data_IF_630897981291
#
_entry.id   IF_630897981291
#
_cell.length_a   1.000
_cell.length_b   1.000
_cell.length_c   1.000
_cell.angle_alpha   90.00
_cell.angle_beta   90.00
_cell.angle_gamma   90.00
#
_symmetry.space_group_name_H-M   'P 1'
#
loop_
_entity.id
_entity.type
_entity.pdbx_description
1 polymer ?
#
# COMPACT_ATOMS: atom_id res chain seq x y z
N UNK A 1 -21.96 5.58 28.25
CA UNK A 1 -22.27 5.06 27.08
C UNK A 1 -20.95 5.32 26.22
N UNK A 2 -20.49 4.02 25.83
CA UNK A 2 -18.95 4.23 25.30
C UNK A 2 -19.25 4.03 23.51
N UNK A 3 -18.85 5.15 23.44
CA UNK A 3 -19.18 5.19 21.42
C UNK A 3 -17.77 4.59 20.71
N UNK A 4 -17.80 3.70 20.41
CA UNK A 4 -16.10 3.18 19.83
C UNK A 4 -15.81 3.82 18.91
N UNK A 5 -14.53 3.58 18.96
CA UNK A 5 -13.52 4.54 18.10
C UNK A 5 -13.35 3.54 17.09
N UNK A 6 -13.86 3.63 15.57
CA UNK A 6 -13.60 3.19 14.99
C UNK A 6 -12.13 3.30 14.92
N UNK A 7 -11.40 2.08 14.86
CA UNK A 7 -9.82 3.02 14.93
C UNK A 7 -9.32 2.53 13.33
N UNK A 8 -9.53 3.89 12.40
CA UNK A 8 -9.11 4.01 10.87
C UNK A 8 -7.36 3.80 10.86
N UNK A 9 -7.12 3.27 9.90
CA UNK A 9 -5.57 2.86 9.83
C UNK A 9 -4.98 3.92 8.54
N UNK A 10 -5.63 4.60 8.34
CA UNK A 10 -4.74 6.07 7.23
C UNK A 10 -4.36 5.86 6.33
N UNK A 11 -4.19 4.43 5.62
CA UNK A 11 -3.49 3.56 4.84
C UNK A 11 -3.93 4.20 3.42
N UNK A 12 -4.21 5.21 2.86
CA UNK A 12 -4.84 5.65 1.47
C UNK A 12 -4.78 7.17 1.92
N UNK A 13 -4.55 7.91 0.59
CA UNK A 13 -5.04 9.33 0.34
C UNK A 13 -6.34 8.77 -0.07
N UNK A 14 -7.12 9.73 -0.13
CA UNK A 14 -8.89 9.73 -0.36
C UNK A 14 -9.21 10.58 -1.55
N UNK A 15 -7.89 10.50 -2.53
CA UNK A 15 -8.48 11.07 -3.83
C UNK A 15 -8.63 9.99 -4.62
N UNK A 16 -10.07 9.97 -5.29
CA UNK A 16 -10.74 9.29 -6.18
C UNK A 16 -11.67 7.78 -5.18
N UNK A 17 -11.81 8.19 -3.91
CA UNK A 17 -12.59 7.21 -3.11
C UNK A 17 -13.61 7.61 -2.69
N UNK A 18 -15.12 6.92 -2.60
CA UNK A 18 -16.04 7.93 -2.28
C UNK A 18 -15.95 7.33 -0.64
N UNK A 19 -16.91 8.44 -0.20
CA UNK A 19 -17.02 8.02 1.38
C UNK A 19 -17.39 6.47 2.43
N UNK A 20 -17.99 5.92 1.39
CA UNK A 20 -17.82 4.70 2.14
C UNK A 20 -17.02 3.28 2.10
N UNK A 21 -15.89 3.76 0.89
CA UNK A 21 -14.77 3.18 0.83
C UNK A 21 -13.38 3.25 1.28
N UNK A 22 -13.62 4.51 2.49
CA UNK A 22 -12.51 5.50 2.61
C UNK A 22 -11.74 4.62 3.99
N UNK A 23 -12.89 3.35 4.11
CA UNK A 23 -12.44 1.75 5.38
C UNK A 23 -11.39 0.94 4.44
N UNK A 24 -10.17 0.47 4.98
CA UNK A 24 -10.35 -0.78 4.73
C UNK A 24 -10.96 -1.52 4.99
N UNK A 25 -11.85 -2.84 4.42
CA UNK A 25 -12.70 -3.47 4.92
C UNK A 25 -11.99 -5.09 5.50
N UNK A 26 -11.97 -4.90 6.76
CA UNK A 26 -11.26 -5.89 7.37
C UNK A 26 -12.44 -7.61 6.97
N UNK A 27 -12.22 -8.09 6.18
CA UNK A 27 -13.38 -8.90 5.66
C UNK A 27 -12.83 -10.74 6.42
N UNK A 28 -11.53 -10.52 7.44
CA UNK A 28 -10.98 -11.08 7.77
C UNK A 28 -11.26 -11.56 9.78
N UNK A 29 -11.94 -10.38 10.26
CA UNK A 29 -12.48 -9.96 11.85
C UNK A 29 -13.20 -11.50 12.80
N UNK A 30 -13.22 -12.57 11.47
CA UNK A 30 -13.87 -13.12 11.99
C UNK A 30 -13.68 -14.74 11.59
N UNK A 31 -12.43 -15.13 10.81
CA UNK A 31 -11.47 -16.27 10.70
C UNK A 31 -10.35 -16.26 11.46
N UNK A 32 -11.07 -17.62 12.32
CA UNK A 32 -9.58 -18.23 13.32
C UNK A 32 -8.26 -18.08 12.47
N UNK A 33 -7.83 -18.34 11.47
CA UNK A 33 -6.48 -18.37 10.27
C UNK A 33 -6.34 -17.60 9.56
N UNK A 34 -6.76 -16.25 10.79
CA UNK A 34 -6.82 -14.91 10.04
C UNK A 34 -4.83 -15.08 9.42
N UNK A 35 -4.52 -14.63 8.10
CA UNK A 35 -3.04 -14.55 7.42
C UNK A 35 -2.75 -13.37 7.82
N UNK A 36 -1.34 -13.43 7.23
CA UNK A 36 -1.01 -12.37 7.09
C UNK A 36 -1.81 -11.16 6.87
N UNK A 37 -1.68 -9.50 7.30
CA UNK A 37 -2.13 -8.12 6.74
C UNK A 37 -0.67 -8.09 5.37
N UNK A 38 -1.26 -8.53 4.18
CA UNK A 38 -0.38 -7.80 2.80
C UNK A 38 -0.55 -6.11 2.42
N UNK A 39 0.16 -5.52 2.66
CA UNK A 39 0.78 -4.19 2.05
C UNK A 39 1.15 -4.05 1.16
N UNK A 40 0.28 -3.56 -0.03
CA UNK A 40 1.46 -3.15 -1.22
C UNK A 40 1.60 -1.81 -1.27
N UNK A 41 2.90 -1.48 -1.30
CA UNK A 41 3.14 -0.04 -1.47
C UNK A 41 3.76 0.23 -2.91
N UNK A 42 3.45 1.09 -3.79
CA UNK A 42 3.82 1.30 -4.77
C UNK A 42 3.27 2.66 -5.53
N UNK A 43 3.76 3.50 -6.51
CA UNK A 43 3.33 4.87 -7.20
C UNK A 43 4.09 5.87 -6.57
N UNK A 44 3.43 7.20 -6.81
CA UNK A 44 3.80 8.64 -6.18
C UNK A 44 2.89 8.81 -4.77
N UNK A 45 2.29 7.53 -3.92
CA UNK A 45 1.97 6.86 -3.14
C UNK A 45 3.11 7.82 -1.45
N UNK A 46 3.86 7.56 -1.82
CA UNK A 46 4.89 7.76 -0.71
C UNK A 46 5.08 9.69 -0.57
N UNK A 47 4.32 10.65 -0.56
CA UNK A 47 4.31 11.79 -0.71
C UNK A 47 4.59 12.49 1.20
N UNK A 48 4.84 13.68 1.19
CA UNK A 48 5.32 14.18 2.02
C UNK A 48 4.54 14.11 3.08
N UNK A 49 3.35 14.02 3.45
CA UNK A 49 2.04 13.66 3.88
C UNK A 49 1.84 12.24 4.39
N UNK A 50 2.66 11.24 3.74
CA UNK A 50 2.08 10.00 3.88
C UNK A 50 2.38 8.85 4.90
N UNK A 51 1.63 8.55 5.71
CA UNK A 51 2.16 7.47 7.25
C UNK A 51 1.50 6.25 7.05
N UNK A 52 1.94 5.54 5.62
CA UNK A 52 1.71 4.61 5.38
C UNK A 52 2.36 3.32 6.16
N UNK A 53 4.17 3.77 6.19
CA UNK A 53 5.49 3.03 7.01
C UNK A 53 5.10 3.28 8.68
N UNK A 54 4.69 4.66 8.89
CA UNK A 54 4.28 4.23 10.42
C UNK A 54 3.21 3.56 11.01
N UNK A 55 1.86 3.77 9.72
CA UNK A 55 0.87 2.62 9.81
C UNK A 55 1.63 1.23 10.02
N UNK A 56 2.20 0.84 9.32
CA UNK A 56 2.70 -0.49 9.49
C UNK A 56 2.96 -0.72 10.27
N UNK A 57 4.11 0.04 10.53
CA UNK A 57 4.96 -0.03 12.63
C UNK A 57 4.08 -0.09 13.18
N UNK A 58 2.67 0.45 13.26
CA UNK A 58 1.42 0.46 14.11
C UNK A 58 0.67 -0.58 14.46
N UNK A 59 1.05 -1.64 13.06
CA UNK A 59 0.25 -2.37 12.75
C UNK A 59 1.22 -3.66 13.62
N UNK A 60 2.52 -3.72 13.09
CA UNK A 60 3.44 -4.28 13.86
C UNK A 60 3.48 -4.92 15.31
N UNK A 61 3.33 -3.71 15.93
CA UNK A 61 3.63 -2.91 17.52
C UNK A 61 2.36 -3.54 18.32
N UNK A 62 1.05 -3.72 17.22
CA UNK A 62 -0.50 -4.42 18.01
C UNK A 62 -0.31 -5.84 18.00
N UNK A 63 0.62 -6.64 17.42
CA UNK A 63 0.89 -8.06 17.34
C UNK A 63 0.26 -8.57 15.96
N UNK A 64 0.16 -7.54 14.80
CA UNK A 64 -0.53 -8.04 13.49
C UNK A 64 0.82 -8.70 12.87
N UNK A 65 1.12 -9.52 12.17
CA UNK A 65 1.46 -10.09 10.93
C UNK A 65 1.32 -9.29 9.98
N UNK A 66 2.27 -8.43 9.34
CA UNK A 66 2.11 -7.77 8.53
C UNK A 66 3.23 -8.12 7.29
N UNK A 67 2.96 -8.15 5.98
CA UNK A 67 3.94 -7.96 4.68
C UNK A 67 3.75 -7.43 3.55
N UNK A 68 5.02 -6.51 4.13
CA UNK A 68 5.21 -5.25 2.87
C UNK A 68 5.41 -5.69 1.50
N UNK A 69 5.14 -5.56 0.38
CA UNK A 69 5.00 -5.54 -1.41
C UNK A 69 5.47 -4.36 -1.71
N UNK A 70 6.82 -4.37 -2.57
CA UNK A 70 6.64 -2.97 -2.83
C UNK A 70 6.83 -3.06 -4.13
N UNK A 71 6.79 -1.82 -5.51
CA UNK A 71 7.31 -1.78 -6.86
C UNK A 71 8.52 -0.86 -6.91
N UNK A 72 8.97 -1.33 -7.75
CA UNK A 72 9.96 -0.01 -7.94
C UNK A 72 9.98 0.53 -9.71
N UNK A 73 8.86 0.32 -9.73
CA UNK A 73 8.75 0.99 -12.13
C UNK A 73 9.25 2.42 -11.63
N UNK A 74 8.94 3.31 -11.03
CA UNK A 74 9.44 5.22 -11.23
C UNK A 74 11.10 5.08 -11.23
N UNK A 75 11.69 4.00 -10.15
CA UNK A 75 12.71 4.11 -9.80
C UNK A 75 13.74 3.54 -11.37
N UNK A 76 13.19 1.84 -11.74
CA UNK A 76 14.10 1.62 -12.76
C UNK A 76 13.65 2.24 -13.97
N UNK A 77 12.19 3.25 -14.69
CA UNK A 77 12.52 4.44 -15.58
C UNK A 77 13.91 4.93 -15.46
N UNK A 78 13.85 5.97 -14.17
CA UNK A 78 15.10 6.58 -14.06
C UNK A 78 16.50 6.15 -14.13
N UNK A 79 16.59 4.94 -13.74
CA UNK A 79 17.76 4.03 -14.14
C UNK A 79 17.99 3.86 -15.41
N UNK A 80 16.91 3.10 -16.21
CA UNK A 80 16.86 3.23 -17.84
C UNK A 80 17.29 4.11 -18.49
N UNK A 81 16.75 5.32 -18.29
CA UNK A 81 17.07 6.77 -18.50
C UNK A 81 18.39 6.72 -18.42
N UNK A 82 18.81 6.88 -17.40
CA UNK A 82 20.19 7.04 -17.45
C UNK A 82 21.52 6.09 -17.88
N UNK A 83 20.98 5.03 -18.38
CA UNK A 83 21.53 4.15 -19.18
C UNK A 83 21.59 3.85 -20.95
N UNK A 84 20.56 4.71 -21.23
CA UNK A 84 20.56 5.27 -22.42
C UNK A 84 19.07 3.90 -23.08
N UNK A 85 18.92 3.03 -21.92
CA UNK A 85 18.01 2.05 -22.00
C UNK A 85 16.47 2.09 -22.50
N UNK A 86 15.93 1.97 -23.44
CA UNK A 86 14.58 2.37 -23.80
C UNK A 86 13.79 0.74 -22.74
N UNK A 87 12.68 1.52 -22.21
CA UNK A 87 11.41 1.60 -21.33
C UNK A 87 10.30 0.46 -22.19
N UNK A 88 9.90 -0.52 -22.69
CA UNK A 88 8.95 -0.98 -23.23
C UNK A 88 8.01 -1.22 -22.55
N UNK A 89 6.57 -0.92 -22.55
CA UNK A 89 5.89 -1.32 -22.03
C UNK A 89 3.96 -1.83 -22.96
N UNK A 90 3.83 -3.33 -22.40
CA UNK A 90 2.63 -4.01 -23.28
C UNK A 90 1.61 -4.01 -22.42
N UNK A 91 0.52 -3.84 -22.87
CA UNK A 91 -0.55 -4.17 -22.01
C UNK A 91 -0.13 -3.36 -20.59
N UNK A 92 0.68 -2.37 -20.74
CA UNK A 92 0.32 -1.81 -18.58
C UNK A 92 1.57 -2.49 -18.24
N UNK A 93 1.89 -3.62 -18.54
CA UNK A 93 3.26 -4.65 -18.09
C UNK A 93 4.38 -3.79 -18.90
N UNK A 94 5.94 -3.66 -17.85
CA UNK A 94 7.05 -3.24 -18.15
C UNK A 94 7.74 -4.94 -19.20
N UNK A 95 7.85 -4.56 -20.55
CA UNK A 95 8.73 -5.45 -21.11
C UNK A 95 10.20 -5.97 -20.51
N UNK A 96 10.98 -6.68 -19.99
CA UNK A 96 12.22 -7.06 -19.62
C UNK A 96 12.76 -8.15 -20.79
N UNK A 97 13.57 -7.30 -21.10
CA UNK A 97 14.32 -8.37 -22.29
C UNK A 97 15.75 -9.07 -21.65
#
# INVERSE_FOLDING_TARGET
>A
MRRGERHRLGLRSDRGVRAHQRGLHDVSANDPRQGPIVVKIGGSTLGEEDTTLEDIVALRKRGERVLVVHGGGAMITDWLDRLEVPSVFIDGLRSTS
#
